data_IF_413764166469
#
_entry.id   IF_413764166469
#
_cell.length_a   1.000
_cell.length_b   1.000
_cell.length_c   1.000
_cell.angle_alpha   90.00
_cell.angle_beta   90.00
_cell.angle_gamma   90.00
#
_symmetry.space_group_name_H-M   'P 1'
#
loop_
_entity.id
_entity.type
_entity.pdbx_description
1 polymer ?
#
# COMPACT_ATOMS: atom_id res chain seq x y z
N UNK A 1 -11.02 -14.77 12.10
CA UNK A 1 -9.86 -13.42 12.39
C UNK A 1 -10.00 -12.66 11.38
N UNK A 2 -9.91 -12.65 9.89
CA UNK A 2 -10.02 -12.43 8.46
C UNK A 2 -11.37 -11.01 8.12
N UNK A 3 -11.89 -11.57 8.84
CA UNK A 3 -13.13 -10.61 9.21
C UNK A 3 -13.56 -9.68 9.99
N UNK A 4 -12.86 -9.75 11.12
CA UNK A 4 -12.45 -8.73 11.96
C UNK A 4 -12.24 -7.35 11.40
N UNK A 5 -12.71 -6.08 11.80
CA UNK A 5 -12.71 -4.90 10.98
C UNK A 5 -11.47 -4.34 12.06
N UNK A 6 -10.12 -4.93 12.09
CA UNK A 6 -9.29 -4.38 13.11
C UNK A 6 -8.45 -3.32 12.47
N UNK A 7 -8.70 -3.08 10.62
CA UNK A 7 -8.05 -2.04 9.90
C UNK A 7 -8.24 -0.74 10.73
N UNK A 8 -9.05 -0.17 10.84
CA UNK A 8 -9.89 0.87 11.65
C UNK A 8 -9.23 1.40 12.56
N UNK A 9 -8.43 0.46 13.44
CA UNK A 9 -7.56 0.58 15.01
C UNK A 9 -6.64 0.59 14.49
N UNK A 10 -5.70 0.35 13.17
CA UNK A 10 -4.49 0.33 13.00
C UNK A 10 -4.24 1.62 12.33
N UNK A 11 -2.86 2.59 13.27
CA UNK A 11 -2.60 3.90 12.61
C UNK A 11 -1.27 3.67 12.02
N UNK A 12 -0.96 2.49 11.89
CA UNK A 12 0.45 2.22 10.73
C UNK A 12 0.17 0.68 10.71
N UNK A 13 -1.00 0.24 9.34
CA UNK A 13 -1.12 -0.83 9.25
C UNK A 13 0.38 -1.71 8.65
N UNK A 14 0.39 -2.85 9.55
CA UNK A 14 1.89 -3.93 9.21
C UNK A 14 1.31 -4.01 7.54
N UNK A 15 3.09 -4.27 6.80
CA UNK A 15 3.27 -4.69 5.70
C UNK A 15 2.00 -6.01 5.13
N UNK A 16 1.73 -6.27 4.06
CA UNK A 16 1.40 -7.82 3.47
C UNK A 16 2.44 -8.88 3.80
N UNK A 17 2.08 -10.36 4.26
CA UNK A 17 3.06 -10.73 4.39
C UNK A 17 3.74 -11.01 2.93
N UNK A 18 4.96 -11.65 3.05
CA UNK A 18 5.68 -11.83 1.68
C UNK A 18 5.56 -12.72 1.83
N UNK A 19 4.97 -14.22 0.79
CA UNK A 19 4.83 -15.75 0.73
C UNK A 19 6.29 -16.07 0.37
N UNK A 20 7.04 -16.89 0.70
CA UNK A 20 8.42 -17.17 0.80
C UNK A 20 8.47 -18.77 0.36
N UNK A 21 8.79 -19.39 0.03
CA UNK A 21 9.07 -21.35 0.22
C UNK A 21 10.37 -21.74 1.01
N UNK A 22 10.90 -20.64 1.81
CA UNK A 22 12.24 -20.72 2.48
C UNK A 22 13.60 -20.69 1.36
N UNK A 23 13.04 -20.95 -0.18
CA UNK A 23 14.39 -20.04 -0.98
C UNK A 23 14.84 -19.05 -0.86
N UNK A 24 14.13 -17.27 -0.57
CA UNK A 24 14.66 -15.82 -0.49
C UNK A 24 15.21 -16.25 1.19
N UNK A 25 14.36 -16.97 1.86
CA UNK A 25 15.04 -16.56 3.79
C UNK A 25 16.60 -17.58 3.72
N UNK A 26 16.73 -18.69 2.99
CA UNK A 26 17.72 -19.76 2.74
C UNK A 26 19.04 -18.68 2.17
N UNK A 27 18.89 -18.30 1.06
CA UNK A 27 19.88 -17.15 0.38
C UNK A 27 20.11 -15.95 1.37
N UNK A 28 19.00 -15.06 2.11
CA UNK A 28 19.73 -14.35 2.89
C UNK A 28 20.29 -14.62 4.22
N UNK A 29 20.52 -15.67 4.70
CA UNK A 29 20.87 -16.25 5.62
C UNK A 29 21.99 -16.80 5.28
N UNK A 30 22.45 -17.16 4.25
CA UNK A 30 23.41 -17.49 3.71
C UNK A 30 24.55 -16.36 3.06
N UNK A 31 23.62 -14.68 3.48
CA UNK A 31 24.24 -13.76 3.04
C UNK A 31 24.09 -13.43 1.47
N UNK A 32 23.11 -14.11 0.99
CA UNK A 32 23.42 -13.97 -0.97
C UNK A 32 21.59 -13.69 -1.13
N UNK A 33 21.42 -11.93 -1.52
CA UNK A 33 22.56 -11.39 -1.79
C UNK A 33 23.19 -10.65 0.09
N UNK A 34 24.44 -10.30 -0.91
CA UNK A 34 25.00 -9.38 0.36
C UNK A 34 24.36 -8.20 0.50
N UNK A 35 23.79 -8.23 1.96
CA UNK A 35 22.63 -7.49 2.23
C UNK A 35 23.52 -5.86 3.21
N UNK A 36 23.20 -5.30 2.29
CA UNK A 36 23.75 -3.61 3.33
C UNK A 36 22.82 -2.60 3.50
N UNK A 37 22.91 -1.58 4.18
CA UNK A 37 22.09 -0.51 4.08
C UNK A 37 22.19 0.21 2.61
N UNK A 38 21.14 1.33 2.91
CA UNK A 38 20.86 1.83 1.57
C UNK A 38 22.13 2.67 1.31
N UNK A 39 23.16 3.02 -0.03
CA UNK A 39 23.57 3.72 -0.35
C UNK A 39 23.00 5.17 -0.32
N UNK A 40 24.24 6.27 -0.27
CA UNK A 40 23.88 7.45 0.36
C UNK A 40 23.51 8.23 -0.55
N UNK A 41 24.49 8.24 -1.92
CA UNK A 41 24.46 8.93 -3.64
C UNK A 41 24.66 7.58 -4.35
N UNK A 42 23.67 7.99 -5.10
CA UNK A 42 24.22 7.65 -6.62
C UNK A 42 24.74 8.93 -8.19
N UNK A 43 25.56 8.38 -8.78
CA UNK A 43 25.75 9.36 -9.96
C UNK A 43 26.51 8.20 -10.71
N UNK A 44 25.84 8.70 -11.87
CA UNK A 44 26.14 7.97 -12.97
C UNK A 44 25.53 6.51 -13.03
N UNK A 45 26.82 5.69 -13.40
CA UNK A 45 27.15 4.40 -12.61
C UNK A 45 27.22 3.92 -11.26
N UNK A 46 27.96 4.63 -10.66
CA UNK A 46 28.23 4.91 -9.57
C UNK A 46 27.42 5.16 -7.64
N UNK A 47 27.75 4.13 -7.21
CA UNK A 47 26.82 4.44 -5.61
C UNK A 47 27.95 4.18 -4.80
N UNK A 48 27.58 5.44 -3.78
CA UNK A 48 28.49 5.73 -3.14
C UNK A 48 27.83 5.44 -1.82
N UNK A 49 28.75 4.53 -0.84
CA UNK A 49 28.40 4.20 0.41
C UNK A 49 28.37 5.33 1.82
N UNK A 50 27.86 4.71 3.06
CA UNK A 50 27.95 5.39 3.92
C UNK A 50 29.56 6.14 4.68
N UNK A 51 30.15 5.06 4.54
CA UNK A 51 31.40 5.03 4.83
C UNK A 51 32.60 5.86 3.83
N UNK A 52 32.13 6.67 2.66
CA UNK A 52 32.39 7.23 2.16
C UNK A 52 32.95 5.75 0.49
N UNK A 53 32.71 4.71 0.81
CA UNK A 53 33.66 4.12 -0.49
C UNK A 53 32.47 4.21 -2.04
N UNK A 54 33.39 3.61 -2.68
CA UNK A 54 32.43 3.85 -4.62
C UNK A 54 32.50 2.50 -5.04
N UNK A 55 31.08 1.95 -5.50
CA UNK A 55 31.22 0.75 -6.44
C UNK A 55 30.56 0.93 -7.72
N UNK A 56 30.71 0.56 -8.57
CA UNK A 56 30.23 1.08 -9.63
C UNK A 56 28.93 -0.56 -10.08
N UNK A 57 27.70 -0.10 -10.57
CA UNK A 57 26.79 -1.06 -10.87
C UNK A 57 27.14 -1.15 -12.66
N UNK A 58 27.00 -2.26 -12.55
CA UNK A 58 25.85 -2.71 -13.82
C UNK A 58 24.87 -2.58 -14.47
N UNK A 59 24.08 -2.97 -13.08
CA UNK A 59 22.37 -2.48 -13.34
C UNK A 59 22.08 -2.39 -11.69
N UNK A 60 20.99 -1.47 -12.03
CA UNK A 60 19.78 -1.25 -10.11
C UNK A 60 18.68 -1.43 -10.89
N UNK A 61 18.50 -2.76 -9.74
CA UNK A 61 16.09 -2.96 -9.70
C UNK A 61 16.17 -2.32 -9.04
N UNK A 62 15.44 -0.98 -9.09
CA UNK A 62 13.95 -0.67 -7.88
C UNK A 62 13.08 -1.61 -7.46
N UNK A 63 12.92 -2.24 -6.11
CA UNK A 63 12.14 -3.16 -5.98
C UNK A 63 11.26 -2.33 -4.78
N UNK A 64 11.14 -0.59 -4.67
CA UNK A 64 10.73 -0.31 -3.77
C UNK A 64 9.41 -0.05 -3.38
N UNK A 65 8.32 -1.24 -4.46
CA UNK A 65 7.07 -1.50 -3.78
C UNK A 65 6.03 -0.67 -4.78
N UNK A 66 4.63 -0.67 -4.53
CA UNK A 66 3.78 0.47 -4.91
C UNK A 66 3.58 1.66 -4.41
N UNK A 67 2.31 2.26 -4.88
CA UNK A 67 2.28 3.52 -3.77
C UNK A 67 0.58 4.23 -4.36
N UNK A 68 -0.82 3.78 -4.30
CA UNK A 68 -1.41 4.43 -4.76
C UNK A 68 -1.57 6.07 -5.70
N UNK A 69 -2.11 5.64 -7.02
CA UNK A 69 -1.61 6.25 -7.90
C UNK A 69 -3.06 7.01 -8.66
N UNK A 70 -3.78 8.25 -7.55
CA UNK A 70 -5.45 8.67 -7.75
C UNK A 70 -5.58 9.78 -8.49
N UNK A 71 -4.58 10.19 -9.35
CA UNK A 71 -4.57 11.81 -10.24
C UNK A 71 -6.35 12.28 -10.50
N UNK A 72 -6.77 11.05 -11.04
CA UNK A 72 -7.82 11.85 -11.35
C UNK A 72 -8.66 11.84 -10.31
N UNK A 73 -8.98 12.02 -8.79
CA UNK A 73 -9.09 12.32 -7.72
C UNK A 73 -8.34 14.00 -7.24
N UNK A 74 -7.38 14.24 -7.92
CA UNK A 74 -7.21 15.11 -7.25
C UNK A 74 -8.05 17.03 -7.58
N UNK A 75 -9.06 17.29 -8.16
CA UNK A 75 -9.88 17.67 -8.59
C UNK A 75 -10.65 17.91 -7.40
N UNK A 76 -11.04 16.81 -6.19
CA UNK A 76 -11.81 16.32 -5.68
C UNK A 76 -11.57 16.70 -4.40
N UNK A 77 -11.71 17.83 -3.45
CA UNK A 77 -11.30 18.67 -2.21
C UNK A 77 -10.91 17.58 -1.29
N UNK A 78 -9.96 16.90 -0.53
CA UNK A 78 -10.06 16.16 0.86
C UNK A 78 -10.57 14.85 0.12
N UNK A 79 -10.18 14.49 -1.22
CA UNK A 79 -10.67 13.09 -1.46
C UNK A 79 -9.00 12.03 -1.29
N UNK A 80 -7.88 13.08 -1.00
CA UNK A 80 -6.90 12.52 -0.59
C UNK A 80 -6.29 13.24 0.35
N UNK A 81 -5.13 12.36 0.85
CA UNK A 81 -4.89 13.18 1.90
C UNK A 81 -3.16 13.62 1.81
N UNK A 82 -2.56 14.54 2.08
CA UNK A 82 -1.56 15.20 2.11
C UNK A 82 -0.51 14.17 1.18
N UNK A 83 -0.69 12.74 1.42
CA UNK A 83 0.75 12.06 0.99
C UNK A 83 0.37 11.43 -0.70
N UNK A 84 -0.88 11.92 -0.92
CA UNK A 84 -1.96 11.35 -1.89
C UNK A 84 -3.04 10.02 -1.56
N UNK A 85 -2.86 9.48 0.01
CA UNK A 85 -3.54 8.63 -0.48
C UNK A 85 -5.18 8.41 -0.26
N UNK A 86 -5.80 7.76 -0.44
CA UNK A 86 -7.70 7.80 -0.10
C UNK A 86 -7.73 8.31 1.22
N UNK A 87 -8.11 9.50 1.35
CA UNK A 87 -8.95 9.83 2.85
C UNK A 87 -10.55 9.21 3.01
N UNK A 88 -10.47 8.09 3.89
CA UNK A 88 -11.22 7.64 4.33
C UNK A 88 -11.48 7.31 5.88
N UNK A 89 -13.04 6.77 6.37
CA UNK A 89 -12.69 5.65 7.32
C UNK A 89 -14.15 4.59 6.71
N UNK A 90 -12.77 3.16 7.05
CA UNK A 90 -13.39 2.31 6.49
C UNK A 90 -14.35 1.96 4.83
N UNK A 91 -13.51 3.00 3.98
CA UNK A 91 -13.76 2.85 2.42
C UNK A 91 -14.59 3.89 2.34
N UNK A 92 -15.45 4.61 3.06
CA UNK A 92 -16.53 6.25 3.37
C UNK A 92 -15.32 6.90 3.30
N UNK A 93 -15.33 8.22 2.54
CA UNK A 93 -15.43 9.14 2.00
C UNK A 93 -15.78 10.15 3.65
N UNK A 94 -14.84 10.67 4.35
CA UNK A 94 -16.32 11.79 5.12
C UNK A 94 -16.05 13.20 4.55
N UNK A 95 -15.21 13.33 3.17
CA UNK A 95 -15.32 14.89 2.62
C UNK A 95 -16.90 14.69 1.80
N UNK A 96 -17.15 13.65 0.74
CA UNK A 96 -17.97 13.48 -0.22
C UNK A 96 -18.84 12.25 0.13
N UNK A 97 -20.24 12.65 0.37
CA UNK A 97 -21.28 11.55 0.56
C UNK A 97 -21.45 11.10 -0.94
N UNK A 98 -21.44 9.53 -1.20
CA UNK A 98 -21.80 8.71 -2.31
C UNK A 98 -19.98 8.33 -3.18
N UNK A 99 -18.76 9.22 -1.99
CA UNK A 99 -17.87 8.38 -2.18
C UNK A 99 -17.44 7.43 -1.61
N UNK A 100 -17.07 6.02 -1.86
CA UNK A 100 -16.62 5.22 -1.31
C UNK A 100 -15.13 4.74 -2.31
N UNK A 101 -14.21 4.14 -1.07
CA UNK A 101 -13.55 3.54 -1.92
C UNK A 101 -13.14 1.94 -1.52
N UNK A 102 -12.65 0.89 -2.69
CA UNK A 102 -12.46 -0.41 -2.11
C UNK A 102 -10.98 -0.87 -2.91
N UNK A 103 -10.74 -1.75 -2.02
CA UNK A 103 -9.44 -2.02 -2.57
C UNK A 103 -8.39 -2.08 -1.81
N UNK A 104 -8.34 -1.15 -0.74
CA UNK A 104 -7.70 -0.95 -0.14
C UNK A 104 -6.60 -2.20 0.88
N UNK A 105 -5.77 -1.78 1.11
CA UNK A 105 -4.72 -2.33 2.30
C UNK A 105 -5.06 -1.89 3.65
N UNK A 106 -5.63 -2.98 4.50
CA UNK A 106 -5.84 -3.24 5.65
C UNK A 106 -7.60 -2.26 5.67
N UNK A 107 -8.13 -1.63 4.62
CA UNK A 107 -9.30 -0.81 4.42
C UNK A 107 -10.43 -0.79 5.78
N UNK A 108 -10.53 -2.00 5.70
CA UNK A 108 -10.95 -2.60 7.05
C UNK A 108 -10.57 -4.31 7.74
N UNK A 109 -9.96 -4.59 6.77
CA UNK A 109 -9.38 -6.32 7.54
C UNK A 109 -8.25 -6.26 6.45
N UNK A 110 -7.25 -7.19 7.34
CA UNK A 110 -6.09 -7.83 6.46
C UNK A 110 -6.20 -8.00 4.76
N UNK A 111 -7.55 -9.22 4.67
CA UNK A 111 -7.53 -9.35 3.31
C UNK A 111 -8.36 -7.77 2.30
N UNK A 112 -8.72 -7.39 2.89
CA UNK A 112 -9.18 -5.81 2.23
C UNK A 112 -8.69 -5.61 0.76
N UNK A 113 -7.42 -5.90 0.38
CA UNK A 113 -7.12 -5.10 -1.16
C UNK A 113 -6.83 -6.72 -1.97
N UNK A 114 -7.66 -7.66 -1.47
CA UNK A 114 -7.52 -9.02 -2.34
C UNK A 114 -8.71 -9.54 -2.84
N UNK A 115 -8.98 -10.07 -3.77
CA UNK A 115 -9.92 -10.55 -3.72
C UNK A 115 -10.61 -11.29 -2.89
N UNK A 116 -10.29 -12.39 -2.11
CA UNK A 116 -10.67 -13.43 -1.03
C UNK A 116 -11.48 -12.14 -0.13
N UNK A 117 -11.11 -10.82 -0.20
CA UNK A 117 -11.47 -9.87 0.99
C UNK A 117 -12.35 -8.92 0.61
N UNK A 118 -12.02 -8.63 -0.52
CA UNK A 118 -12.34 -7.21 -1.29
C UNK A 118 -14.16 -7.00 -1.41
N UNK A 119 -14.77 -8.74 -2.23
CA UNK A 119 -16.31 -8.26 -2.09
C UNK A 119 -16.99 -7.83 -0.63
N UNK A 120 -16.35 -8.27 0.16
CA UNK A 120 -17.52 -7.46 1.60
C UNK A 120 -17.22 -6.18 1.88
N UNK A 121 -16.36 -5.31 1.43
CA UNK A 121 -15.88 -3.97 1.46
C UNK A 121 -16.82 -3.44 0.26
N UNK A 122 -17.02 -4.18 -0.98
CA UNK A 122 -17.54 -3.51 -1.99
C UNK A 122 -19.42 -3.93 -2.01
N UNK A 123 -19.10 -4.95 -1.21
CA UNK A 123 -20.59 -5.03 -0.74
C UNK A 123 -21.51 -4.10 0.03
N UNK A 124 -20.33 -3.82 1.13
CA UNK A 124 -21.05 -2.05 2.06
C UNK A 124 -20.68 -1.32 1.30
N UNK A 125 -20.02 -0.41 0.49
CA UNK A 125 -20.22 0.33 -0.04
C UNK A 125 -20.66 0.35 -1.20
N UNK A 126 -21.86 -0.82 -1.81
CA UNK A 126 -23.34 -0.63 -2.36
C UNK A 126 -24.16 -0.19 -1.60
N UNK A 127 -23.91 -0.97 -0.25
CA UNK A 127 -25.16 -0.60 0.60
C UNK A 127 -25.12 0.62 1.08
N UNK A 128 -23.85 1.47 1.24
CA UNK A 128 -24.10 2.65 1.38
C UNK A 128 -24.41 3.57 0.60
N UNK A 129 -23.77 3.59 -0.98
CA UNK A 129 -24.09 4.09 -2.11
C UNK A 129 -25.85 4.33 -2.16
N UNK A 130 -26.20 2.80 -2.31
CA UNK A 130 -27.54 2.93 -2.14
C UNK A 130 -28.71 3.22 -1.26
N UNK A 131 -28.00 4.05 0.18
CA UNK A 131 -28.54 4.83 0.46
C UNK A 131 -28.80 6.28 0.40
N UNK A 132 -27.72 7.04 -0.70
CA UNK A 132 -27.65 8.06 -1.05
C UNK A 132 -28.54 8.06 -2.82
N UNK A 133 -29.23 7.32 -3.19
CA UNK A 133 -29.71 7.05 -4.41
C UNK A 133 -31.16 7.71 -3.97
N UNK A 134 -31.89 8.63 -4.54
CA UNK A 134 -33.01 9.03 -4.32
C UNK A 134 -34.12 8.08 -4.39
N UNK A 135 -35.29 7.29 -3.46
CA UNK A 135 -36.05 6.04 -3.74
C UNK A 135 -37.13 7.00 -4.61
N UNK A 136 -36.83 6.08 -5.86
CA UNK A 136 -38.11 6.33 -7.39
C UNK A 136 -39.14 5.79 -6.89
#
# INVERSE_FOLDING_TARGET
>A
MDAAPLGRLLKTPPAPPVLDDSHYRAALTAGAPDRRPMFTRLTDDRATWADGTTERLDALTLATGYRPHLPYLAGLACALDPAGHPHHRSGASPAHPGLEFVGLEWQRSLPSNTQRGVGRDAGRAAHRLAAHLPRG
#
